data_IF_171735919080
#
_entry.id   IF_171735919080
#
_cell.length_a   1.000
_cell.length_b   1.000
_cell.length_c   1.000
_cell.angle_alpha   90.00
_cell.angle_beta   90.00
_cell.angle_gamma   90.00
#
_symmetry.space_group_name_H-M   'P 1'
#
loop_
_entity.id
_entity.type
_entity.pdbx_description
1 polymer ?
#
# COMPACT_ATOMS: atom_id res chain seq x y z
N UNK A 1 -18.29 -0.12 5.88
CA UNK A 1 -18.70 0.60 4.72
C UNK A 1 -18.10 0.21 3.79
N UNK A 2 -17.20 -0.07 3.31
CA UNK A 2 -15.38 -0.69 2.63
C UNK A 2 -16.34 -2.21 2.22
N UNK A 3 -16.24 -2.91 2.67
CA UNK A 3 -17.15 -4.29 2.95
C UNK A 3 -18.58 -4.49 1.84
N UNK A 4 -19.08 -3.74 2.50
CA UNK A 4 -20.77 -3.47 1.50
C UNK A 4 -20.37 -3.30 0.63
N UNK A 5 -19.15 -2.22 0.09
CA UNK A 5 -19.33 -1.63 -1.49
C UNK A 5 -18.42 -2.74 -2.55
N UNK A 6 -17.50 -3.58 -1.66
CA UNK A 6 -16.98 -4.60 -2.43
C UNK A 6 -18.18 -5.71 -2.22
N UNK A 7 -18.90 -6.40 -1.52
CA UNK A 7 -20.00 -7.10 -1.89
C UNK A 7 -20.82 -6.57 -3.00
N UNK A 8 -21.38 -5.35 -3.19
CA UNK A 8 -22.01 -5.12 -4.40
C UNK A 8 -21.43 -4.25 -5.63
N UNK A 9 -20.31 -4.54 -5.29
CA UNK A 9 -19.27 -4.88 -6.76
C UNK A 9 -19.31 -5.90 -7.59
N UNK A 10 -18.95 -7.30 -6.43
CA UNK A 10 -19.16 -8.68 -6.79
C UNK A 10 -20.40 -9.43 -7.14
N UNK A 11 -21.37 -8.38 -6.48
CA UNK A 11 -23.13 -8.81 -6.86
C UNK A 11 -23.60 -8.11 -7.80
N UNK A 12 -23.04 -7.21 -8.46
CA UNK A 12 -23.47 -6.71 -10.19
C UNK A 12 -22.32 -7.13 -10.87
N UNK A 13 -21.54 -8.31 -10.54
CA UNK A 13 -20.82 -9.07 -11.96
C UNK A 13 -19.15 -8.65 -11.85
N UNK A 14 -18.91 -7.65 -11.08
CA UNK A 14 -17.18 -7.35 -11.35
C UNK A 14 -16.36 -8.36 -11.01
N UNK A 15 -15.73 -8.66 -11.66
CA UNK A 15 -15.03 -10.22 -11.33
C UNK A 15 -13.37 -9.80 -10.75
N UNK A 16 -13.00 -8.55 -11.02
CA UNK A 16 -11.82 -8.03 -10.34
C UNK A 16 -11.82 -6.72 -10.13
N UNK A 17 -11.15 -6.79 -8.49
CA UNK A 17 -11.79 -6.25 -7.73
C UNK A 17 -10.07 -6.13 -7.12
N UNK A 18 -9.59 -4.34 -7.48
CA UNK A 18 -8.43 -3.93 -7.16
C UNK A 18 -8.99 -2.68 -5.93
N UNK A 19 -7.88 -3.01 -4.75
CA UNK A 19 -8.01 -1.70 -4.10
C UNK A 19 -7.00 -1.22 -3.96
N UNK A 20 -6.86 0.61 -4.35
CA UNK A 20 -5.72 1.55 -3.98
C UNK A 20 -5.52 2.30 -2.60
N UNK A 21 -4.76 2.23 -1.90
CA UNK A 21 -4.90 3.71 -1.65
C UNK A 21 -3.61 4.11 -0.72
N UNK A 22 -3.61 5.12 -0.57
CA UNK A 22 -2.10 6.35 0.32
C UNK A 22 -2.42 5.48 1.82
N UNK A 23 -1.22 5.94 2.60
CA UNK A 23 -0.67 5.93 3.76
C UNK A 23 -1.70 5.32 4.50
N UNK A 24 -2.45 5.52 5.46
CA UNK A 24 -3.47 4.99 6.17
C UNK A 24 -4.82 4.01 4.83
N UNK A 25 -4.97 4.41 4.05
CA UNK A 25 -5.75 4.09 3.11
C UNK A 25 -5.01 2.82 2.90
N UNK A 26 -4.26 3.34 1.94
CA UNK A 26 -3.26 1.63 1.60
C UNK A 26 -3.35 0.66 2.91
N UNK A 27 -2.89 0.87 3.60
CA UNK A 27 -2.66 -0.17 5.04
C UNK A 27 -4.48 -0.36 5.60
N UNK A 28 -5.32 -0.06 5.05
CA UNK A 28 -6.47 -0.19 5.27
C UNK A 28 -6.79 -1.28 4.39
N UNK A 29 -6.72 -1.43 2.81
CA UNK A 29 -6.84 -2.14 2.14
C UNK A 29 -6.05 -3.20 1.80
N UNK A 30 -4.37 -3.08 2.55
CA UNK A 30 -3.79 -4.77 2.78
C UNK A 30 -4.88 -5.86 3.91
N UNK A 31 -5.42 -4.37 4.87
CA UNK A 31 -6.37 -5.49 6.13
C UNK A 31 -7.24 -6.34 5.61
N UNK A 32 -7.94 -5.30 4.62
CA UNK A 32 -9.12 -5.82 4.16
C UNK A 32 -8.68 -7.01 3.23
N UNK A 33 -7.75 -7.15 2.29
CA UNK A 33 -7.34 -8.43 1.43
C UNK A 33 -6.64 -9.18 2.20
N UNK A 34 -6.51 -9.29 3.38
CA UNK A 34 -5.86 -10.05 4.59
C UNK A 34 -6.82 -11.30 4.80
N UNK A 35 -8.34 -10.29 5.23
CA UNK A 35 -9.03 -10.88 5.90
C UNK A 35 -9.96 -11.35 4.63
N UNK A 36 -10.38 -10.94 2.97
CA UNK A 36 -11.29 -11.98 2.07
C UNK A 36 -11.00 -12.79 1.71
N UNK A 37 -12.08 -13.49 1.38
CA UNK A 37 -12.06 -14.85 1.11
C UNK A 37 -12.06 -14.97 -0.58
N UNK A 38 -10.44 -13.88 -1.07
CA UNK A 38 -11.00 -13.98 -2.20
C UNK A 38 -11.34 -13.07 -3.09
N UNK A 39 -12.18 -12.38 -1.95
CA UNK A 39 -13.34 -11.52 -3.33
C UNK A 39 -12.54 -9.78 -3.65
N UNK A 40 -10.78 -9.78 -3.31
CA UNK A 40 -10.04 -9.31 -3.81
C UNK A 40 -8.73 -9.20 -4.44
N UNK A 41 -8.52 -9.39 -5.51
CA UNK A 41 -7.68 -9.94 -6.53
C UNK A 41 -6.19 -8.87 -6.14
N UNK A 42 -6.24 -7.89 -6.14
CA UNK A 42 -4.57 -7.02 -5.84
C UNK A 42 -5.16 -5.71 -5.18
N UNK A 43 -3.79 -5.26 -4.38
CA UNK A 43 -3.86 -3.96 -3.72
C UNK A 43 -2.36 -3.15 -4.11
N UNK A 44 -3.09 -1.84 -4.55
CA UNK A 44 -1.95 -0.87 -4.55
C UNK A 44 -1.84 0.01 -3.54
N UNK A 45 -0.87 -0.38 -2.59
CA UNK A 45 -0.28 0.16 -1.70
C UNK A 45 0.42 1.74 -1.56
N UNK A 46 0.00 2.70 -1.56
CA UNK A 46 0.74 4.07 -1.89
C UNK A 46 1.60 4.28 -0.76
N UNK A 47 2.69 4.05 -0.44
CA UNK A 47 3.68 4.33 1.52
C UNK A 47 2.23 3.41 1.93
N UNK A 48 1.94 2.59 2.03
CA UNK A 48 1.10 2.30 3.15
C UNK A 48 1.64 2.24 4.47
N UNK A 49 0.74 2.97 5.63
CA UNK A 49 1.00 2.51 6.54
C UNK A 49 0.20 3.33 8.26
N UNK A 50 0.14 3.24 9.24
CA UNK A 50 -0.69 3.73 10.52
C UNK A 50 0.20 3.59 11.48
N UNK A 51 -0.10 4.34 12.64
CA UNK A 51 0.74 4.55 13.69
C UNK A 51 1.44 5.51 13.63
N UNK A 52 1.37 6.31 12.65
CA UNK A 52 2.11 7.88 12.98
C UNK A 52 3.67 7.41 12.63
N UNK A 53 4.34 8.75 12.64
CA UNK A 53 5.82 8.68 12.10
C UNK A 53 6.44 7.69 12.99
N UNK A 54 7.78 7.36 12.05
CA UNK A 54 8.98 6.19 12.48
C UNK A 54 9.20 6.67 13.85
N UNK A 55 9.23 8.15 14.16
CA UNK A 55 9.70 8.45 15.44
C UNK A 55 8.49 8.61 16.50
N UNK A 56 7.44 8.77 16.46
CA UNK A 56 6.89 8.66 17.07
C UNK A 56 6.40 7.10 17.91
N UNK A 57 6.80 6.06 16.80
CA UNK A 57 6.09 4.41 17.25
C UNK A 57 7.45 4.36 17.83
N UNK A 58 8.80 4.95 17.50
CA UNK A 58 10.11 4.23 18.57
C UNK A 58 9.67 4.93 20.30
N UNK A 59 8.94 6.00 19.81
CA UNK A 59 8.54 6.85 21.56
C UNK A 59 7.46 5.54 22.17
N UNK A 60 6.41 5.22 21.37
CA UNK A 60 5.38 4.68 21.72
C UNK A 60 5.47 3.33 21.26
N UNK A 61 6.13 2.12 21.72
CA UNK A 61 6.48 0.51 21.07
C UNK A 61 5.03 -0.22 21.02
N UNK A 62 4.22 -0.16 21.90
CA UNK A 62 2.65 -0.09 21.52
C UNK A 62 2.24 -0.29 20.40
N UNK A 63 2.45 1.02 19.66
CA UNK A 63 2.25 1.21 18.10
C UNK A 63 2.29 0.20 17.31
N UNK A 64 3.23 -0.72 17.16
CA UNK A 64 3.66 -1.57 16.41
C UNK A 64 2.64 -3.03 16.56
N UNK A 65 2.56 -3.08 17.88
CA UNK A 65 1.45 -3.89 17.58
C UNK A 65 -0.41 -3.74 17.03
N UNK A 66 -0.63 -2.35 17.24
CA UNK A 66 -1.46 -1.94 16.80
C UNK A 66 -1.71 -1.74 15.52
N UNK A 67 -0.66 -1.77 14.81
CA UNK A 67 -0.34 -1.29 13.47
C UNK A 67 -1.14 -2.52 12.52
N UNK A 68 -0.19 -3.96 13.30
CA UNK A 68 -1.09 -5.14 12.74
C UNK A 68 -2.28 -5.89 13.31
N UNK A 69 -2.85 -5.13 14.15
CA UNK A 69 -4.35 -5.72 14.49
C UNK A 69 -4.88 -5.06 13.61
N UNK A 70 -5.78 -6.67 13.58
CA UNK A 70 -6.67 -6.93 12.95
C UNK A 70 -6.76 -7.09 11.49
N UNK A 71 -5.29 -7.66 10.92
CA UNK A 71 -4.92 -7.97 9.72
C UNK A 71 -5.13 -9.54 10.32
N UNK A 72 -5.56 -10.50 9.25
CA UNK A 72 -5.78 -12.26 9.17
C UNK A 72 -4.39 -12.75 8.61
N UNK A 73 -5.24 -13.61 7.20
CA UNK A 73 -3.59 -14.80 6.74
C UNK A 73 -2.90 -12.86 5.89
N UNK A 74 -2.06 -13.05 6.20
CA UNK A 74 -0.62 -12.38 5.28
C UNK A 74 -0.35 -12.92 4.05
N UNK A 75 -0.68 -14.30 4.07
CA UNK A 75 -0.20 -14.98 2.80
C UNK A 75 -1.19 -15.22 1.75
N UNK A 76 -1.76 -14.61 2.15
CA UNK A 76 -3.46 -13.80 1.02
C UNK A 76 -2.89 -12.79 0.49
N UNK A 77 -1.76 -11.98 0.71
CA UNK A 77 -1.72 -10.14 0.18
C UNK A 77 -1.42 -10.95 -1.01
N UNK A 78 -1.97 -10.22 -2.17
CA UNK A 78 -1.32 -9.95 -3.32
C UNK A 78 -1.12 -8.24 -3.55
N UNK A 79 -0.06 -8.10 -3.41
CA UNK A 79 -0.15 -6.44 -3.52
C UNK A 79 1.09 -5.65 -4.17
N UNK A 80 1.02 -4.55 -4.94
CA UNK A 80 2.29 -3.63 -4.79
C UNK A 80 2.66 -2.89 -4.07
N UNK A 81 3.58 -2.19 -3.23
CA UNK A 81 3.67 -1.32 -2.46
C UNK A 81 4.82 -0.42 -2.86
N UNK A 82 4.62 0.63 -2.98
CA UNK A 82 5.28 1.66 -3.23
C UNK A 82 5.69 2.55 -1.95
N UNK A 83 7.32 2.63 -1.75
CA UNK A 83 7.81 2.98 -1.11
C UNK A 83 8.95 3.96 -0.92
N UNK A 84 9.98 4.64 -0.49
CA UNK A 84 10.91 5.53 -0.33
C UNK A 84 11.72 5.18 0.79
N UNK A 85 12.92 5.32 1.00
CA UNK A 85 13.83 4.97 2.35
C UNK A 85 13.59 5.95 2.61
N UNK A 86 13.07 7.63 2.25
CA UNK A 86 13.41 8.66 3.93
C UNK A 86 11.79 8.92 3.96
N UNK A 87 10.68 8.44 3.48
CA UNK A 87 9.34 8.29 4.25
C UNK A 87 9.55 8.48 6.13
N UNK A 88 9.02 9.71 6.44
CA UNK A 88 9.00 9.59 7.76
C UNK A 88 8.15 8.87 8.53
N UNK A 89 7.10 8.56 7.34
CA UNK A 89 5.93 7.62 8.37
C UNK A 89 6.11 5.87 8.31
N UNK A 90 6.64 5.72 7.23
CA UNK A 90 7.25 4.57 6.60
C UNK A 90 8.50 3.96 6.14
N UNK A 91 9.52 3.20 7.05
CA UNK A 91 10.57 3.07 5.94
C UNK A 91 10.16 1.51 5.41
N UNK A 92 10.83 1.16 4.44
CA UNK A 92 11.09 -0.38 4.08
C UNK A 92 11.04 -1.43 4.97
N UNK A 93 12.03 -1.49 6.02
CA UNK A 93 11.65 -2.35 6.87
C UNK A 93 10.71 -2.34 7.48
N UNK A 94 9.70 -1.32 7.74
CA UNK A 94 8.61 -1.42 8.54
C UNK A 94 7.59 -2.49 7.98
N UNK A 95 7.78 -3.27 6.88
CA UNK A 95 6.75 -3.85 5.80
C UNK A 95 7.12 -5.81 6.14
N UNK A 96 8.30 -6.20 7.45
CA UNK A 96 8.50 -7.32 7.59
C UNK A 96 7.23 -8.32 7.72
N UNK A 97 6.48 -7.90 8.22
CA UNK A 97 5.25 -8.81 7.90
C UNK A 97 4.62 -9.52 6.76
N UNK A 98 4.51 -7.91 5.81
CA UNK A 98 3.99 -8.45 4.54
C UNK A 98 5.02 -9.25 3.84
N UNK A 99 6.30 -9.23 3.85
CA UNK A 99 7.21 -9.71 3.21
C UNK A 99 6.78 -11.17 3.09
N UNK A 100 6.13 -11.82 4.19
CA UNK A 100 5.78 -13.39 4.46
C UNK A 100 4.56 -13.77 3.03
N UNK A 101 4.03 -12.58 2.58
CA UNK A 101 3.61 -13.39 1.25
C UNK A 101 4.68 -13.07 0.04
N UNK A 102 4.63 -14.31 -0.56
CA UNK A 102 5.64 -14.29 -2.32
C UNK A 102 4.82 -13.07 -2.92
N UNK A 103 3.53 -12.84 -3.27
CA UNK A 103 2.85 -12.18 -4.00
C UNK A 103 2.72 -10.32 -3.59
N UNK A 104 3.72 -10.25 -2.38
CA UNK A 104 3.69 -8.98 -2.37
C UNK A 104 5.03 -8.33 -3.24
N UNK A 105 4.74 -7.24 -4.00
CA UNK A 105 6.06 -6.80 -4.38
C UNK A 105 5.92 -5.63 -4.42
N UNK A 106 7.49 -4.87 -3.55
CA UNK A 106 7.86 -4.21 -3.47
C UNK A 106 8.72 -2.91 -4.38
N UNK A 107 8.20 -1.37 -4.75
CA UNK A 107 9.19 -0.90 -5.60
C UNK A 107 9.18 0.08 -4.64
N UNK A 108 10.96 0.36 -4.39
CA UNK A 108 11.39 1.50 -3.90
C UNK A 108 11.76 2.50 -5.35
N UNK A 109 11.08 4.05 -4.66
CA UNK A 109 11.13 5.15 -5.86
C UNK A 109 12.08 6.15 -4.85
N UNK A 110 13.42 5.35 -4.18
CA UNK A 110 14.08 6.51 -3.98
C UNK A 110 14.96 7.13 -4.71
N UNK A 111 15.39 6.05 -5.80
CA UNK A 111 15.99 6.93 -6.77
C UNK A 111 15.30 7.97 -7.96
N UNK A 112 13.96 8.12 -7.73
CA UNK A 112 12.59 9.06 -8.20
C UNK A 112 12.98 10.53 -8.72
N UNK A 113 13.34 11.20 -9.50
CA UNK A 113 14.07 12.47 -9.93
C UNK A 113 13.04 13.55 -9.49
N UNK A 114 11.70 12.89 -8.78
CA UNK A 114 11.26 13.85 -8.52
C UNK A 114 11.54 14.70 -6.60
N UNK A 115 11.46 15.85 -6.69
CA UNK A 115 11.67 16.45 -5.38
C UNK A 115 10.89 16.54 -4.65
N UNK A 116 11.33 16.49 -3.23
CA UNK A 116 10.24 16.87 -2.52
C UNK A 116 9.65 18.44 -2.01
N UNK A 117 9.56 18.82 -3.11
CA UNK A 117 9.23 20.55 -2.99
C UNK A 117 7.70 21.05 -3.03
N UNK A 118 7.29 19.76 -3.30
CA UNK A 118 5.42 20.24 -4.22
C UNK A 118 4.66 19.22 -2.51
N UNK A 119 5.02 18.81 -1.97
CA UNK A 119 4.05 17.22 -1.22
C UNK A 119 3.96 17.71 0.43
N UNK A 120 2.67 18.01 0.55
CA UNK A 120 2.08 17.14 2.17
C UNK A 120 2.82 16.50 2.55
N UNK A 121 3.59 16.79 3.65
CA UNK A 121 4.20 15.25 4.27
C UNK A 121 5.28 14.36 3.92
N UNK A 122 6.06 15.55 2.92
CA UNK A 122 7.53 15.18 2.35
C UNK A 122 7.35 14.15 1.28
N UNK A 123 8.66 13.14 1.82
CA UNK A 123 8.78 11.98 0.62
C UNK A 123 7.39 10.94 0.37
N UNK A 124 6.44 11.08 1.81
CA UNK A 124 5.22 10.11 1.53
C UNK A 124 4.14 10.64 0.90
N UNK A 125 4.02 12.21 0.79
CA UNK A 125 3.37 12.79 -0.32
C UNK A 125 3.83 12.69 -1.38
N UNK A 126 4.68 11.75 -1.97
CA UNK A 126 5.33 11.53 -3.44
C UNK A 126 4.74 11.48 -4.52
N UNK A 127 4.33 10.48 -4.34
CA UNK A 127 3.23 9.25 -5.05
C UNK A 127 1.96 10.03 -5.06
N UNK A 128 1.39 11.18 -4.62
CA UNK A 128 0.53 11.44 -4.61
C UNK A 128 0.49 12.85 -5.87
N UNK A 129 1.69 13.30 -6.45
CA UNK A 129 2.33 14.04 -7.21
C UNK A 129 2.42 13.87 -8.64
N UNK A 130 1.37 14.99 -9.44
CA UNK A 130 2.32 14.85 -11.45
C UNK A 130 2.97 14.52 -11.36
N UNK A 131 4.16 14.31 -10.65
CA UNK A 131 5.90 14.51 -11.10
C UNK A 131 6.04 13.11 -11.04
N UNK A 132 5.86 12.17 -10.24
CA UNK A 132 5.76 10.84 -9.93
C UNK A 132 4.22 9.96 -10.72
N UNK A 133 3.50 10.35 -10.89
CA UNK A 133 2.68 9.93 -12.02
C UNK A 133 3.44 10.19 -13.68
N UNK A 134 3.79 11.15 -13.86
CA UNK A 134 4.55 11.29 -15.47
C UNK A 134 6.22 10.10 -14.96
N UNK A 135 6.68 9.98 -14.29
CA UNK A 135 7.40 9.20 -14.25
C UNK A 135 6.72 7.45 -14.15
N UNK A 136 6.00 7.59 -13.17
CA UNK A 136 5.46 6.04 -13.60
C UNK A 136 4.53 5.62 -14.94
N UNK A 137 4.11 6.48 -15.73
CA UNK A 137 3.72 6.34 -17.00
C UNK A 137 5.04 5.64 -18.02
N UNK A 138 6.33 6.18 -17.41
CA UNK A 138 7.57 5.89 -18.60
C UNK A 138 7.72 4.12 -17.83
N UNK A 139 8.19 3.92 -16.59
CA UNK A 139 8.01 2.70 -15.76
C UNK A 139 7.31 1.83 -15.70
N UNK A 140 6.35 2.17 -15.79
CA UNK A 140 4.83 1.03 -15.87
C UNK A 140 5.06 -0.01 -15.04
N UNK A 141 5.70 0.50 -13.46
CA UNK A 141 5.25 -0.49 -12.31
C UNK A 141 3.99 -1.37 -12.29
N UNK A 142 2.95 0.04 -11.75
CA UNK A 142 1.68 -0.51 -11.39
C UNK A 142 0.54 -0.52 -12.97
N UNK A 143 1.28 -0.66 -13.77
CA UNK A 143 0.72 -1.46 -15.19
C UNK A 143 1.03 -3.09 -14.90
N UNK A 144 2.41 -2.98 -15.22
CA UNK A 144 2.61 -4.09 -15.33
C UNK A 144 2.26 -5.35 -14.06
N UNK A 145 2.31 -4.46 -13.03
CA UNK A 145 1.56 -5.49 -12.04
C UNK A 145 0.05 -5.21 -12.11
N UNK A 146 -0.33 -4.39 -13.03
CA UNK A 146 -2.01 -4.78 -12.90
C UNK A 146 -2.16 -6.10 -14.19
N UNK A 147 -0.97 -5.93 -14.94
CA UNK A 147 -1.15 -6.83 -16.14
C UNK A 147 -1.24 -8.46 -15.64
N UNK A 148 -0.22 -8.31 -14.24
CA UNK A 148 -0.45 -9.86 -13.69
C UNK A 148 -1.40 -10.68 -13.02
N UNK A 149 -2.51 -9.46 -12.72
CA UNK A 149 -3.31 -9.92 -11.93
C UNK A 149 -5.01 -10.54 -13.29
N UNK A 150 -4.43 -10.29 -14.02
CA UNK A 150 -5.81 -10.47 -15.28
C UNK A 150 -4.83 -11.06 -16.53
#
# INVERSE_FOLDING_TARGET
>A
VIKNTIDKFADNGFKNIILAGHSSGGWQSLKIQSNSDNLIDGVIGLHPGAGGTVKNRKEWPWWEDIRYYGFGDFTKLNAIIITHDKDNYNSPNDYSLLKKSNDVEFVNISDSKCKKKATLGGYHGLVLTKCYADEEQKENDLINYLRKLF
#
